data_IF_928889040323
#
_entry.id   IF_928889040323
#
_cell.length_a   1.000
_cell.length_b   1.000
_cell.length_c   1.000
_cell.angle_alpha   90.00
_cell.angle_beta   90.00
_cell.angle_gamma   90.00
#
_symmetry.space_group_name_H-M   'P 1'
#
loop_
_entity.id
_entity.type
_entity.pdbx_description
1 polymer ?
#
# COMPACT_ATOMS: atom_id res chain seq x y z
N UNK A 1 23.89 39.76 -21.44
CA UNK A 1 24.38 38.53 -22.06
C UNK A 1 23.43 37.64 -21.58
N UNK A 2 23.18 36.62 -22.21
CA UNK A 2 21.76 35.77 -21.72
C UNK A 2 22.45 34.52 -21.03
N UNK A 3 21.40 34.85 -19.77
CA UNK A 3 21.17 33.62 -19.14
C UNK A 3 20.39 32.48 -18.88
N UNK A 4 19.42 32.65 -18.95
CA UNK A 4 19.21 31.10 -19.98
C UNK A 4 19.70 30.16 -20.42
N UNK A 5 21.02 29.03 -19.19
CA UNK A 5 20.83 27.76 -19.51
C UNK A 5 19.90 26.72 -19.55
N UNK A 6 18.98 26.84 -20.79
CA UNK A 6 18.03 25.88 -20.45
C UNK A 6 18.61 24.65 -19.65
N UNK A 7 17.66 24.03 -18.64
CA UNK A 7 18.18 22.94 -17.65
C UNK A 7 17.44 22.14 -18.76
N UNK A 8 17.84 21.04 -19.28
CA UNK A 8 17.49 19.85 -19.21
C UNK A 8 17.41 18.92 -18.54
N UNK A 9 15.79 18.97 -17.59
CA UNK A 9 15.72 17.64 -16.84
C UNK A 9 16.02 15.92 -16.72
N UNK A 10 15.49 15.93 -18.83
CA UNK A 10 15.95 14.31 -18.61
C UNK A 10 17.28 13.76 -19.18
N UNK A 11 18.60 14.70 -19.09
CA UNK A 11 19.65 14.45 -19.21
C UNK A 11 20.03 14.27 -18.21
N UNK A 12 19.80 15.30 -16.88
CA UNK A 12 20.24 15.76 -15.65
C UNK A 12 19.52 13.76 -14.57
N UNK A 13 18.04 13.67 -14.93
CA UNK A 13 18.14 13.09 -14.50
C UNK A 13 18.87 11.07 -14.63
N UNK A 14 19.19 11.37 -16.17
CA UNK A 14 19.25 10.28 -16.42
C UNK A 14 20.71 10.10 -15.97
N UNK A 15 22.04 11.47 -15.77
CA UNK A 15 23.16 11.82 -15.33
C UNK A 15 22.58 10.93 -13.57
N UNK A 16 21.55 11.42 -12.62
CA UNK A 16 21.81 11.13 -11.56
C UNK A 16 21.85 9.13 -11.57
N UNK A 17 20.58 8.84 -12.26
CA UNK A 17 20.57 7.22 -12.69
C UNK A 17 22.12 6.41 -12.44
N UNK A 18 23.15 7.05 -13.81
CA UNK A 18 24.44 6.21 -14.10
C UNK A 18 25.32 6.81 -12.66
N UNK A 19 25.43 8.30 -12.19
CA UNK A 19 26.29 8.10 -11.07
C UNK A 19 26.18 7.78 -9.99
N UNK A 20 24.83 7.34 -9.68
CA UNK A 20 24.29 6.12 -8.94
C UNK A 20 23.49 5.05 -9.06
N UNK A 21 24.17 3.53 -9.01
CA UNK A 21 23.40 3.06 -9.51
C UNK A 21 22.63 2.34 -8.41
N UNK A 22 22.72 2.71 -7.26
CA UNK A 22 21.66 2.25 -5.68
C UNK A 22 20.57 3.25 -5.88
N UNK A 23 20.06 4.16 -6.47
CA UNK A 23 19.58 5.00 -5.96
C UNK A 23 18.22 4.57 -6.72
N UNK A 24 16.93 4.69 -6.16
CA UNK A 24 15.52 4.46 -6.99
C UNK A 24 15.25 5.63 -8.07
N UNK A 25 14.17 5.09 -9.05
CA UNK A 25 14.10 6.35 -9.76
C UNK A 25 12.91 7.31 -9.66
N UNK A 26 11.99 6.99 -8.46
CA UNK A 26 11.55 8.24 -7.63
C UNK A 26 12.44 9.16 -6.69
N UNK A 27 13.92 8.50 -6.22
CA UNK A 27 14.61 9.24 -5.56
C UNK A 27 15.23 10.20 -6.55
N UNK A 28 15.62 9.83 -7.19
CA UNK A 28 16.71 10.49 -8.67
C UNK A 28 15.36 11.56 -8.98
N UNK A 29 13.99 11.35 -9.57
CA UNK A 29 13.26 12.44 -10.03
C UNK A 29 13.12 12.88 -8.95
N UNK A 30 12.69 13.50 -7.60
CA UNK A 30 13.37 14.06 -6.34
C UNK A 30 14.72 14.90 -6.51
N UNK A 31 15.28 14.26 -6.45
CA UNK A 31 16.81 14.95 -6.81
C UNK A 31 16.77 15.98 -8.20
N UNK A 32 16.29 15.62 -8.92
CA UNK A 32 16.29 16.09 -10.14
C UNK A 32 15.58 17.76 -10.38
N UNK A 33 13.98 17.17 -9.92
CA UNK A 33 13.40 18.62 -9.62
C UNK A 33 13.58 19.80 -7.74
N UNK A 34 14.80 18.95 -7.26
CA UNK A 34 15.13 19.89 -6.04
C UNK A 34 16.29 20.55 -6.71
N UNK A 35 16.83 19.95 -7.57
CA UNK A 35 17.99 20.64 -8.16
C UNK A 35 17.63 21.88 -9.41
N UNK A 36 16.61 21.80 -10.12
CA UNK A 36 15.58 22.46 -11.13
C UNK A 36 15.77 23.67 -10.33
N UNK A 37 14.72 23.68 -8.79
CA UNK A 37 14.57 24.81 -8.04
C UNK A 37 15.73 25.54 -7.41
N UNK A 38 16.88 24.82 -7.45
CA UNK A 38 18.11 25.59 -7.00
C UNK A 38 18.61 26.46 -7.95
N UNK A 39 18.55 25.90 -9.06
CA UNK A 39 18.89 26.52 -10.63
C UNK A 39 17.62 27.73 -11.14
N UNK A 40 17.11 27.76 -10.89
CA UNK A 40 15.53 28.83 -11.56
C UNK A 40 15.00 29.67 -10.74
N UNK A 41 15.34 29.25 -9.40
CA UNK A 41 14.97 29.97 -8.41
C UNK A 41 13.21 30.79 -8.42
N UNK A 42 12.78 30.70 -8.71
CA UNK A 42 11.12 31.06 -9.15
C UNK A 42 10.84 31.99 -8.08
N UNK A 43 9.69 33.16 -7.89
CA UNK A 43 10.13 34.29 -7.25
C UNK A 43 8.41 33.95 -6.37
N UNK A 44 7.36 33.43 -7.25
CA UNK A 44 6.25 32.80 -6.47
C UNK A 44 5.74 31.91 -6.67
N UNK A 45 5.14 31.49 -5.75
CA UNK A 45 3.87 30.22 -5.61
C UNK A 45 3.75 29.36 -6.60
N UNK A 46 2.75 30.55 -7.49
CA UNK A 46 2.18 30.41 -9.07
C UNK A 46 3.20 29.46 -9.83
N UNK A 47 4.15 30.84 -10.04
CA UNK A 47 5.29 30.34 -10.82
C UNK A 47 6.30 28.80 -10.47
N UNK A 48 6.40 28.64 -9.22
CA UNK A 48 6.88 27.72 -8.50
C UNK A 48 6.26 26.12 -9.23
N UNK A 49 5.15 26.19 -8.86
CA UNK A 49 4.11 25.01 -9.19
C UNK A 49 4.05 24.87 -11.33
N UNK A 50 4.12 26.14 -11.22
CA UNK A 50 3.83 26.11 -12.76
C UNK A 50 5.29 25.23 -13.42
N UNK A 51 6.43 25.97 -13.32
CA UNK A 51 7.54 25.45 -13.49
C UNK A 51 7.88 23.40 -13.39
N UNK A 52 7.05 23.51 -11.70
CA UNK A 52 7.52 21.67 -11.69
C UNK A 52 6.62 21.22 -12.35
N UNK A 53 5.11 21.90 -12.71
CA UNK A 53 4.14 21.02 -13.47
C UNK A 53 4.73 20.62 -14.39
N UNK A 54 5.54 21.42 -15.41
CA UNK A 54 5.81 21.42 -16.88
C UNK A 54 7.27 20.51 -16.69
N UNK A 55 8.02 20.90 -15.91
CA UNK A 55 9.10 19.57 -15.25
C UNK A 55 8.71 18.36 -15.25
N UNK A 56 7.96 18.06 -14.78
CA UNK A 56 7.36 16.55 -14.10
C UNK A 56 6.55 16.32 -15.19
N UNK A 57 5.86 16.83 -16.53
CA UNK A 57 4.91 16.28 -17.37
C UNK A 57 5.85 16.18 -18.44
N UNK A 58 7.32 17.35 -18.94
CA UNK A 58 8.21 16.73 -19.45
C UNK A 58 8.74 15.39 -19.18
N UNK A 59 9.51 15.34 -17.92
CA UNK A 59 10.07 13.94 -17.52
C UNK A 59 9.30 12.57 -17.71
N UNK A 60 8.02 13.19 -17.05
CA UNK A 60 7.15 11.86 -17.46
C UNK A 60 6.91 11.48 -18.79
N UNK A 61 6.98 12.49 -19.48
CA UNK A 61 6.66 11.94 -21.20
C UNK A 61 7.95 11.56 -21.56
N UNK A 62 8.90 11.68 -21.68
CA UNK A 62 11.04 11.56 -21.77
C UNK A 62 10.87 10.03 -21.60
N UNK A 63 10.10 8.92 -20.42
CA UNK A 63 10.64 7.85 -19.94
C UNK A 63 9.75 6.87 -20.63
N UNK A 64 9.89 5.70 -21.31
CA UNK A 64 8.86 4.91 -21.51
C UNK A 64 8.35 3.94 -20.19
N UNK A 65 8.94 3.94 -19.17
CA UNK A 65 8.37 3.43 -17.99
C UNK A 65 8.23 4.20 -16.83
N UNK A 66 7.72 5.82 -16.93
CA UNK A 66 7.30 6.50 -15.83
C UNK A 66 6.65 6.30 -14.80
N UNK A 67 6.21 4.66 -14.00
CA UNK A 67 5.40 4.49 -12.80
C UNK A 67 6.10 4.84 -11.84
N UNK A 68 7.57 4.35 -11.71
CA UNK A 68 8.12 4.34 -10.44
C UNK A 68 8.59 5.83 -10.22
N UNK A 69 8.92 6.60 -11.63
CA UNK A 69 9.80 8.18 -11.65
C UNK A 69 8.01 8.64 -11.02
N UNK A 70 7.00 8.48 -11.62
CA UNK A 70 5.71 9.51 -11.42
C UNK A 70 5.00 9.50 -9.74
N UNK A 71 5.95 8.01 -8.56
CA UNK A 71 5.57 8.04 -7.66
C UNK A 71 6.28 9.20 -7.19
N UNK A 72 7.85 9.28 -7.45
CA UNK A 72 8.50 10.65 -7.18
C UNK A 72 7.68 11.74 -7.34
N UNK A 73 7.72 11.91 -8.31
CA UNK A 73 6.93 13.44 -8.94
C UNK A 73 5.91 13.99 -8.50
N UNK A 74 4.96 12.95 -7.86
CA UNK A 74 3.70 12.97 -7.12
C UNK A 74 3.56 13.44 -5.94
N UNK A 75 4.61 12.59 -5.33
CA UNK A 75 4.61 12.53 -3.88
C UNK A 75 5.74 14.21 -3.75
N UNK A 76 6.94 14.74 -4.24
CA UNK A 76 7.23 16.07 -4.50
C UNK A 76 6.09 17.21 -4.41
N UNK A 77 5.28 16.94 -5.44
CA UNK A 77 4.41 17.91 -5.68
C UNK A 77 3.57 18.06 -4.60
N UNK A 78 2.51 16.94 -4.00
CA UNK A 78 2.42 17.11 -2.79
C UNK A 78 2.69 17.68 -1.54
N UNK A 79 3.86 17.45 -1.47
CA UNK A 79 5.25 18.53 -0.48
C UNK A 79 4.91 19.49 -0.88
N UNK A 80 5.20 20.38 -2.07
CA UNK A 80 5.58 21.41 -2.08
C UNK A 80 4.19 22.45 -2.03
N UNK A 81 3.20 21.80 -2.19
CA UNK A 81 1.76 22.27 -2.43
C UNK A 81 1.54 22.59 -1.01
N UNK A 82 1.50 21.10 0.09
CA UNK A 82 1.35 21.15 1.51
C UNK A 82 2.18 22.59 2.36
N UNK A 83 3.41 22.85 1.98
CA UNK A 83 3.90 23.79 2.35
C UNK A 83 4.11 24.88 1.85
N UNK A 84 3.79 24.55 0.72
CA UNK A 84 3.42 26.52 0.25
C UNK A 84 2.38 27.04 1.22
N UNK A 85 1.01 26.76 1.81
CA UNK A 85 0.34 26.83 2.92
C UNK A 85 1.08 27.46 3.75
N UNK A 86 1.81 26.79 4.45
CA UNK A 86 2.43 27.38 5.80
C UNK A 86 3.26 28.30 6.07
N UNK A 87 3.90 29.09 4.93
CA UNK A 87 4.90 30.35 5.21
C UNK A 87 4.05 31.07 4.78
N UNK A 88 4.64 32.20 5.51
CA UNK A 88 3.99 33.86 4.94
C UNK A 88 5.34 34.30 4.17
N UNK A 89 6.33 34.01 4.60
CA UNK A 89 7.43 34.67 4.01
C UNK A 89 8.03 33.13 2.73
N UNK A 90 7.98 33.49 1.19
CA UNK A 90 7.81 32.41 0.23
C UNK A 90 10.00 31.86 -0.23
N UNK A 91 10.62 32.83 0.47
CA UNK A 91 12.06 32.58 0.76
C UNK A 91 12.39 31.72 1.48
N UNK A 92 11.62 32.34 2.63
CA UNK A 92 12.02 30.47 3.88
C UNK A 92 11.11 29.76 3.46
N UNK A 93 9.99 29.79 2.80
CA UNK A 93 9.38 28.74 1.81
C UNK A 93 10.30 27.64 1.21
N UNK A 94 10.70 28.28 -0.14
CA UNK A 94 11.92 27.54 -0.79
C UNK A 94 13.14 27.27 -0.53
N UNK A 95 13.62 27.84 0.94
CA UNK A 95 14.82 27.38 1.45
C UNK A 95 14.46 25.84 2.07
N UNK A 96 13.22 25.90 3.05
CA UNK A 96 12.48 24.78 3.18
C UNK A 96 12.37 23.67 2.49
N UNK A 97 11.82 23.53 1.32
CA UNK A 97 11.83 22.97 0.34
C UNK A 97 12.92 22.03 -0.25
N UNK A 98 14.02 23.09 -0.35
CA UNK A 98 15.52 22.53 -0.84
C UNK A 98 15.85 21.44 0.39
N UNK A 99 16.27 22.23 1.69
CA UNK A 99 16.38 21.42 2.89
C UNK A 99 15.91 19.97 3.12
N UNK A 100 14.53 19.69 3.08
CA UNK A 100 13.82 18.61 3.11
C UNK A 100 14.00 17.64 2.09
N UNK A 101 14.47 18.44 1.06
CA UNK A 101 14.44 17.49 -0.38
C UNK A 101 15.58 16.96 0.14
N UNK A 102 17.02 17.40 0.24
CA UNK A 102 18.26 17.13 0.41
C UNK A 102 17.83 15.65 1.48
N UNK A 103 17.06 16.59 2.93
CA UNK A 103 16.86 15.32 4.11
C UNK A 103 16.01 14.14 3.75
N UNK A 104 14.79 14.15 2.49
CA UNK A 104 14.51 13.35 2.17
C UNK A 104 15.52 11.77 1.55
N UNK A 105 16.05 12.79 0.36
CA UNK A 105 16.97 12.03 -0.54
C UNK A 105 17.59 10.95 0.54
N UNK A 106 18.24 11.58 1.46
CA UNK A 106 19.50 11.05 3.11
C UNK A 106 18.33 9.87 3.18
N UNK A 107 17.50 9.72 3.84
CA UNK A 107 16.36 8.69 4.65
C UNK A 107 16.15 8.06 3.21
N UNK A 108 15.36 7.96 2.30
CA UNK A 108 15.34 6.96 1.01
C UNK A 108 16.35 5.94 1.14
N UNK A 109 17.63 6.18 1.61
CA UNK A 109 18.54 5.33 1.30
C UNK A 109 18.99 4.62 3.02
N UNK A 110 18.42 5.20 4.01
CA UNK A 110 17.95 4.66 5.19
C UNK A 110 16.74 3.20 4.98
N UNK A 111 16.21 3.64 4.39
CA UNK A 111 14.50 3.32 4.01
C UNK A 111 14.97 1.52 3.52
N UNK A 112 15.73 1.11 2.77
CA UNK A 112 15.72 -0.21 2.66
C UNK A 112 16.42 -0.88 3.60
N UNK A 113 17.48 -0.58 4.48
CA UNK A 113 18.00 -1.07 5.51
C UNK A 113 16.70 -1.13 6.56
N UNK A 114 15.99 -0.41 6.72
CA UNK A 114 15.02 -1.08 7.79
C UNK A 114 14.18 -1.87 7.07
N UNK A 115 13.32 -2.32 6.08
CA UNK A 115 13.11 -2.91 5.51
C UNK A 115 13.49 -4.39 5.67
N UNK A 116 15.10 -3.97 5.25
CA UNK A 116 15.47 -5.39 5.84
C UNK A 116 15.42 -5.92 7.32
N UNK A 117 15.69 -4.71 8.04
CA UNK A 117 15.26 -5.36 9.62
C UNK A 117 14.09 -5.82 9.87
N UNK A 118 12.95 -4.87 8.96
CA UNK A 118 11.43 -5.31 9.35
C UNK A 118 11.74 -7.19 8.88
N UNK A 119 11.79 -6.90 7.44
CA UNK A 119 11.45 -8.14 6.32
C UNK A 119 12.17 -9.67 6.69
N UNK A 120 13.43 -9.46 7.50
CA UNK A 120 14.04 -10.56 7.67
C UNK A 120 13.64 -11.52 8.56
N UNK A 121 12.74 -11.47 9.20
CA UNK A 121 11.97 -11.99 10.57
C UNK A 121 11.03 -13.10 9.49
N UNK A 122 10.85 -13.10 8.42
CA UNK A 122 9.87 -13.22 7.09
C UNK A 122 10.51 -15.00 6.96
N UNK A 123 12.05 -15.06 6.77
CA UNK A 123 12.64 -15.61 6.08
C UNK A 123 13.08 -17.02 7.75
N UNK A 124 12.79 -18.37 7.63
CA UNK A 124 13.09 -19.43 8.38
C UNK A 124 13.94 -19.87 8.29
N UNK A 125 14.99 -20.83 8.99
CA UNK A 125 15.81 -21.95 8.51
C UNK A 125 15.64 -22.75 8.23
N UNK A 126 16.22 -23.20 7.20
CA UNK A 126 15.80 -24.31 5.37
C UNK A 126 14.96 -23.70 4.43
N UNK A 127 14.61 -22.41 4.72
CA UNK A 127 14.05 -21.99 3.53
C UNK A 127 14.37 -22.31 1.95
N UNK A 128 13.69 -22.30 1.26
CA UNK A 128 13.65 -22.11 -0.35
C UNK A 128 12.51 -20.86 -0.89
N UNK A 129 13.56 -19.52 -1.10
CA UNK A 129 12.96 -18.83 -1.36
C UNK A 129 12.81 -18.79 -3.36
N UNK A 130 11.71 -18.54 -3.53
CA UNK A 130 11.43 -17.87 -4.91
C UNK A 130 11.64 -16.36 -5.12
N UNK A 131 12.55 -15.63 -6.32
CA UNK A 131 12.83 -14.51 -6.51
C UNK A 131 12.94 -14.09 -8.04
N UNK A 132 11.99 -13.17 -8.20
CA UNK A 132 11.45 -12.63 -9.88
C UNK A 132 12.80 -11.84 -10.04
N UNK A 133 13.14 -11.99 -10.84
CA UNK A 133 14.67 -11.07 -11.61
C UNK A 133 15.40 -10.06 -10.47
N UNK A 134 15.54 -8.95 -10.97
CA UNK A 134 16.67 -8.36 -9.76
C UNK A 134 15.91 -7.13 -9.41
N UNK A 135 15.92 -7.22 -7.92
CA UNK A 135 15.22 -6.07 -6.94
C UNK A 135 16.23 -5.82 -5.75
N UNK A 136 16.57 -4.70 -5.84
CA UNK A 136 17.44 -3.82 -4.56
C UNK A 136 17.53 -4.21 -2.93
N UNK A 137 15.62 -4.07 -3.16
CA UNK A 137 15.40 -4.25 -1.23
C UNK A 137 15.41 -5.54 -1.41
N UNK A 138 14.74 -6.55 -2.06
CA UNK A 138 14.89 -7.89 -1.57
C UNK A 138 16.43 -8.45 -1.62
N UNK A 139 17.49 -8.16 -2.55
CA UNK A 139 18.93 -7.90 -2.06
C UNK A 139 19.24 -8.39 -0.96
N UNK A 140 19.11 -6.28 -0.57
CA UNK A 140 19.30 -6.05 0.72
C UNK A 140 18.77 -7.22 1.67
N UNK A 141 17.75 -7.15 2.05
CA UNK A 141 16.86 -8.48 2.94
C UNK A 141 17.64 -9.56 2.87
N UNK A 142 17.94 -10.07 1.89
CA UNK A 142 18.25 -11.49 1.81
C UNK A 142 19.81 -11.60 2.12
N UNK A 143 20.70 -10.43 1.65
CA UNK A 143 22.10 -9.93 2.59
C UNK A 143 21.85 -9.61 4.09
N UNK A 144 20.88 -8.97 4.22
CA UNK A 144 20.24 -8.99 5.90
C UNK A 144 20.41 -10.32 6.61
N UNK A 145 19.79 -11.05 6.23
CA UNK A 145 19.29 -12.45 6.52
C UNK A 145 20.23 -13.37 6.74
N UNK A 146 21.38 -13.68 5.65
CA UNK A 146 22.41 -14.24 5.66
C UNK A 146 23.03 -13.63 6.56
N UNK A 147 24.04 -12.04 7.09
CA UNK A 147 24.33 -11.69 8.07
C UNK A 147 23.87 -12.09 9.56
N UNK A 148 22.79 -12.64 9.44
CA UNK A 148 22.24 -13.10 10.84
C UNK A 148 22.58 -14.26 10.98
N UNK A 149 22.72 -15.40 10.06
CA UNK A 149 23.39 -16.52 9.94
C UNK A 149 22.42 -17.63 9.51
N UNK A 150 20.64 -16.93 8.94
CA UNK A 150 19.49 -18.34 8.92
C UNK A 150 20.36 -18.76 7.79
N UNK A 151 20.18 -20.13 7.67
CA UNK A 151 20.26 -21.01 6.38
C UNK A 151 18.91 -20.68 5.50
N UNK A 152 19.07 -20.44 3.83
CA UNK A 152 18.18 -20.58 3.22
C UNK A 152 19.00 -20.71 1.95
N UNK A 153 18.06 -21.45 0.81
CA UNK A 153 18.43 -21.58 -0.57
C UNK A 153 17.52 -20.33 -1.58
N UNK A 154 17.83 -19.80 -2.50
CA UNK A 154 17.56 -19.07 -3.39
C UNK A 154 17.03 -19.47 -4.79
N UNK A 155 15.94 -19.76 -5.23
CA UNK A 155 15.33 -20.22 -6.67
C UNK A 155 15.57 -18.41 -7.27
N UNK A 156 16.24 -18.13 -8.48
CA UNK A 156 16.00 -17.13 -8.90
C UNK A 156 15.13 -17.52 -10.53
N UNK A 157 14.32 -16.51 -10.99
CA UNK A 157 13.84 -16.45 -12.28
C UNK A 157 14.36 -15.64 -13.37
N UNK A 158 15.07 -16.23 -14.51
CA UNK A 158 15.76 -15.68 -15.50
C UNK A 158 14.90 -13.94 -15.90
N UNK A 159 13.86 -14.01 -15.99
CA UNK A 159 13.65 -12.83 -16.30
C UNK A 159 13.02 -12.07 -17.70
N UNK A 160 13.17 -12.59 -18.65
CA UNK A 160 13.20 -12.46 -20.01
C UNK A 160 12.05 -11.21 -20.01
N UNK A 161 11.92 -10.23 -21.42
CA UNK A 161 13.47 -9.78 -21.75
C UNK A 161 14.71 -9.03 -21.08
N UNK A 162 14.54 -8.87 -20.07
CA UNK A 162 15.40 -7.47 -18.81
C UNK A 162 17.11 -8.55 -18.81
N UNK A 163 16.55 -9.87 -18.78
CA UNK A 163 17.59 -10.74 -18.01
C UNK A 163 18.59 -10.63 -16.90
N UNK A 164 17.36 -9.85 -16.00
CA UNK A 164 17.79 -9.16 -14.62
C UNK A 164 18.47 -10.49 -13.25
N UNK A 165 17.84 -11.08 -14.41
CA UNK A 165 17.75 -12.39 -12.90
C UNK A 165 18.86 -13.33 -12.90
N UNK A 166 19.86 -13.14 -13.71
CA UNK A 166 21.29 -13.22 -14.06
C UNK A 166 22.31 -12.47 -13.15
N UNK A 167 22.00 -11.23 -12.95
CA UNK A 167 22.41 -10.53 -12.05
C UNK A 167 22.28 -10.38 -10.62
N UNK A 168 20.74 -10.81 -10.59
CA UNK A 168 20.46 -11.30 -8.98
C UNK A 168 21.35 -12.49 -8.62
N UNK A 169 21.24 -13.47 -9.14
CA UNK A 169 21.84 -14.89 -9.12
C UNK A 169 23.23 -14.78 -9.07
N UNK A 170 24.20 -13.85 -9.35
CA UNK A 170 25.12 -13.27 -8.75
C UNK A 170 25.48 -12.60 -7.73
N UNK A 171 24.97 -11.60 -7.59
CA UNK A 171 25.14 -10.82 -6.61
C UNK A 171 24.38 -11.70 -5.36
N UNK A 172 23.72 -12.86 -5.38
CA UNK A 172 23.80 -13.56 -4.08
C UNK A 172 24.77 -14.68 -4.15
N UNK A 173 25.08 -15.45 -5.42
CA UNK A 173 26.29 -16.22 -5.12
C UNK A 173 28.07 -15.21 -4.43
N UNK A 174 28.03 -14.36 -4.84
CA UNK A 174 28.70 -13.23 -4.93
C UNK A 174 28.74 -13.27 -3.11
N UNK A 175 27.42 -12.98 -2.61
CA UNK A 175 27.28 -13.13 -0.58
C UNK A 175 27.39 -14.76 -0.23
N UNK A 176 27.86 -15.61 -0.89
CA UNK A 176 27.49 -16.65 -0.13
C UNK A 176 26.84 -17.23 -0.39
N UNK A 177 25.29 -17.10 -0.89
CA UNK A 177 23.99 -17.38 -0.80
C UNK A 177 23.83 -18.78 -1.90
N UNK A 178 23.14 -19.90 -1.59
CA UNK A 178 23.14 -20.72 -2.50
C UNK A 178 22.40 -20.39 -2.96
N UNK A 179 21.87 -20.22 -4.66
CA UNK A 179 21.29 -19.96 -5.98
C UNK A 179 21.37 -20.74 -6.90
N UNK A 180 20.14 -21.23 -7.19
CA UNK A 180 19.78 -21.82 -8.26
C UNK A 180 19.22 -20.95 -9.30
N UNK A 181 19.31 -20.85 -10.83
CA UNK A 181 19.12 -19.85 -12.07
C UNK A 181 17.94 -20.77 -12.50
N UNK A 182 16.71 -20.40 -13.17
CA UNK A 182 15.82 -21.44 -13.87
C UNK A 182 14.84 -20.38 -15.03
N UNK A 183 14.85 -21.14 -15.77
CA UNK A 183 13.70 -20.31 -17.02
C UNK A 183 12.75 -20.06 -16.36
N UNK A 184 12.02 -18.57 -16.80
CA UNK A 184 10.88 -18.22 -16.53
C UNK A 184 9.35 -19.34 -16.19
N UNK A 185 9.62 -19.98 -17.59
CA UNK A 185 8.48 -21.30 -17.58
C UNK A 185 8.89 -22.08 -16.55
N UNK A 186 9.51 -22.37 -15.91
CA UNK A 186 10.16 -23.54 -15.22
C UNK A 186 9.73 -23.16 -13.22
N UNK A 187 9.06 -22.13 -13.17
CA UNK A 187 8.16 -21.46 -12.21
C UNK A 187 7.01 -22.86 -11.56
N UNK A 188 6.10 -22.92 -12.33
CA UNK A 188 5.06 -24.33 -11.97
C UNK A 188 5.68 -25.12 -11.54
N UNK A 189 6.95 -25.66 -12.46
CA UNK A 189 7.72 -27.20 -11.82
C UNK A 189 8.10 -27.01 -10.90
N UNK A 190 8.67 -25.74 -10.22
CA UNK A 190 9.61 -25.76 -8.88
C UNK A 190 8.64 -25.01 -7.68
N UNK A 191 7.91 -24.61 -8.14
CA UNK A 191 6.87 -23.84 -7.21
C UNK A 191 5.89 -24.55 -5.63
N UNK A 192 5.93 -26.37 -6.06
CA UNK A 192 5.60 -26.74 -4.73
C UNK A 192 6.97 -27.11 -3.76
N UNK A 193 7.97 -27.10 -4.49
CA UNK A 193 9.28 -26.97 -3.08
C UNK A 193 9.49 -25.46 -2.73
N UNK A 194 9.06 -24.80 -3.43
CA UNK A 194 9.43 -23.30 -3.17
C UNK A 194 8.31 -22.79 -1.62
N UNK A 195 9.33 -22.80 -0.36
CA UNK A 195 8.33 -22.10 0.98
C UNK A 195 7.78 -20.44 0.82
N UNK A 196 8.16 -19.73 0.08
CA UNK A 196 7.97 -18.37 0.34
C UNK A 196 8.64 -17.79 -0.88
N UNK A 197 7.77 -16.58 -1.71
CA UNK A 197 8.06 -16.14 -3.01
C UNK A 197 8.37 -14.57 -2.06
N UNK A 198 9.77 -14.05 -2.89
CA UNK A 198 9.95 -12.31 -2.34
C UNK A 198 9.65 -11.83 -3.94
N UNK A 199 8.50 -10.94 -4.26
CA UNK A 199 9.24 -10.14 -5.53
C UNK A 199 9.45 -7.85 -4.64
N UNK A 200 10.35 -7.72 -5.73
CA UNK A 200 10.60 -6.16 -5.31
C UNK A 200 8.78 -5.84 -6.36
N UNK A 201 8.95 -4.54 -5.99
CA UNK A 201 7.96 -3.37 -6.87
C UNK A 201 8.38 -2.35 -7.44
N UNK A 202 8.74 -1.60 -9.01
CA UNK A 202 8.50 -0.60 -9.47
C UNK A 202 8.08 0.60 -9.07
N UNK A 203 6.28 -0.03 -8.82
CA UNK A 203 4.92 0.98 -8.06
C UNK A 203 4.11 0.28 -7.28
N UNK A 204 3.49 0.58 -6.52
CA UNK A 204 2.54 -0.14 -5.08
C UNK A 204 0.90 0.82 -6.13
N UNK A 205 -0.10 -0.04 -6.35
CA UNK A 205 -0.97 1.00 -6.74
C UNK A 205 -2.12 0.89 -5.48
N UNK A 206 -3.33 2.13 -5.81
CA UNK A 206 -3.81 2.34 -4.96
C UNK A 206 -5.02 1.18 -3.59
N UNK A 207 -5.17 -0.02 -4.57
CA UNK A 207 -5.44 -0.66 -4.45
C UNK A 207 -4.86 -2.21 -3.47
N UNK A 208 -3.51 -1.78 -3.40
CA UNK A 208 -2.46 -2.30 -2.53
C UNK A 208 -1.98 -3.57 -3.89
N UNK A 209 -1.89 -3.72 -5.07
CA UNK A 209 -1.72 -4.44 -6.09
C UNK A 209 -0.17 -3.97 -6.58
N UNK A 210 0.32 -4.80 -7.13
CA UNK A 210 2.04 -4.28 -7.54
C UNK A 210 2.09 -4.25 -8.88
N UNK A 211 2.77 -3.34 -9.66
CA UNK A 211 3.17 -2.88 -10.74
C UNK A 211 4.89 -3.17 -10.65
N UNK A 212 5.73 -4.43 -11.48
CA UNK A 212 7.09 -5.17 -11.34
C UNK A 212 7.23 -5.47 -12.43
N UNK A 213 8.79 -6.09 -13.05
CA UNK A 213 8.98 -7.14 -14.18
C UNK A 213 7.58 -7.83 -14.61
N UNK A 214 7.55 -8.20 -15.76
CA UNK A 214 6.83 -9.49 -16.33
C UNK A 214 7.09 -10.45 -15.75
N UNK A 215 6.26 -11.24 -15.38
CA UNK A 215 6.07 -12.47 -15.10
C UNK A 215 5.75 -12.42 -12.95
N UNK A 216 5.53 -11.50 -12.69
CA UNK A 216 5.17 -11.20 -11.22
C UNK A 216 3.57 -11.72 -11.40
N UNK A 217 3.10 -11.27 -11.82
CA UNK A 217 1.77 -11.68 -11.90
C UNK A 217 1.50 -13.24 -12.31
N UNK A 218 2.08 -13.48 -12.96
CA UNK A 218 2.06 -15.39 -13.37
C UNK A 218 2.92 -16.08 -12.26
N UNK A 219 3.63 -15.08 -11.87
CA UNK A 219 3.93 -16.11 -10.12
C UNK A 219 3.41 -15.84 -8.87
N UNK A 220 2.18 -15.02 -8.95
CA UNK A 220 1.20 -14.66 -8.26
C UNK A 220 0.29 -15.47 -7.98
N UNK A 221 -0.22 -15.96 -9.40
CA UNK A 221 -1.26 -16.97 -9.56
C UNK A 221 -0.72 -18.07 -9.57
N UNK A 222 -0.18 -18.86 -10.24
CA UNK A 222 0.98 -19.55 -9.62
C UNK A 222 1.30 -20.13 -7.94
N UNK A 223 1.38 -19.04 -7.18
CA UNK A 223 1.89 -19.02 -5.33
C UNK A 223 0.65 -19.20 -5.12
N UNK A 224 -0.43 -18.58 -5.01
CA UNK A 224 -1.79 -18.66 -4.73
C UNK A 224 -2.18 -19.88 -5.05
N UNK A 225 -2.25 -20.70 -6.15
CA UNK A 225 -2.85 -21.88 -6.50
C UNK A 225 -2.35 -23.33 -6.01
N UNK A 226 -0.38 -23.06 -5.59
CA UNK A 226 0.15 -23.76 -4.61
C UNK A 226 0.15 -23.34 -3.02
N UNK A 227 -0.46 -22.62 -2.95
CA UNK A 227 -0.62 -22.24 -1.62
C UNK A 227 0.44 -21.60 -0.68
N UNK A 228 1.24 -21.01 -1.62
CA UNK A 228 2.69 -20.21 -1.19
C UNK A 228 2.54 -18.76 -1.01
N UNK A 229 3.15 -18.84 0.00
CA UNK A 229 2.82 -16.82 0.21
C UNK A 229 3.60 -15.72 -0.59
N UNK A 230 3.03 -15.12 -1.17
CA UNK A 230 3.85 -14.10 -1.39
C UNK A 230 3.98 -12.35 -1.27
N UNK A 231 5.24 -12.75 -0.84
CA UNK A 231 5.21 -11.07 0.12
C UNK A 231 5.92 -10.08 -1.52
N UNK A 232 5.58 -8.75 -0.62
CA UNK A 232 6.30 -7.57 -1.66
C UNK A 232 7.22 -7.30 -0.72
N UNK A 233 8.38 -6.77 -1.29
CA UNK A 233 9.59 -5.69 -0.77
C UNK A 233 9.94 -4.67 -1.47
N UNK A 234 9.21 -3.68 -1.03
CA UNK A 234 9.29 -2.47 -1.57
C UNK A 234 9.44 -1.02 -0.82
N UNK A 235 10.12 0.05 -0.98
CA UNK A 235 9.84 1.53 -0.49
C UNK A 235 8.74 2.09 -0.37
N UNK A 236 8.34 2.35 0.53
CA UNK A 236 6.95 3.29 0.76
C UNK A 236 6.85 4.52 -0.35
N UNK A 237 7.74 5.25 -0.67
CA UNK A 237 8.27 6.60 -1.74
C UNK A 237 7.92 5.61 -3.10
N UNK A 238 7.59 4.66 -3.46
CA UNK A 238 6.61 4.20 -4.43
C UNK A 238 5.49 3.52 -4.71
N UNK A 239 4.55 3.95 -3.99
CA UNK A 239 3.55 4.04 -3.98
C UNK A 239 2.83 5.35 -4.73
N UNK A 240 2.03 4.88 -5.88
CA UNK A 240 1.42 5.02 -6.81
C UNK A 240 -0.46 5.87 -6.53
N UNK A 241 -1.08 6.74 -6.85
CA UNK A 241 -2.21 6.89 -7.25
C UNK A 241 -2.75 6.30 -8.31
N UNK A 242 -2.36 4.93 -9.01
CA UNK A 242 -3.05 4.54 -9.79
C UNK A 242 -3.65 3.21 -9.78
N UNK A 243 -5.05 2.89 -9.77
CA UNK A 243 -5.92 1.91 -9.54
C UNK A 243 -6.13 1.17 -10.79
N UNK A 244 -5.37 0.23 -11.65
CA UNK A 244 -5.79 -0.91 -12.91
C UNK A 244 -6.78 -1.36 -12.10
N UNK A 245 -7.44 -1.54 -13.00
CA UNK A 245 -9.10 -2.29 -13.33
C UNK A 245 -8.71 -3.93 -13.69
N UNK A 246 -7.89 -4.01 -14.40
CA UNK A 246 -7.46 -5.07 -15.05
C UNK A 246 -5.86 -5.37 -15.08
N UNK A 247 -5.09 -6.21 -15.05
CA UNK A 247 -3.54 -6.75 -15.14
C UNK A 247 -2.76 -6.11 -16.48
N UNK A 248 -3.48 -5.26 -17.44
CA UNK A 248 -3.23 -5.04 -18.08
C UNK A 248 -3.72 -3.29 -18.38
N UNK A 249 -4.41 -2.69 -17.86
CA UNK A 249 -4.65 -1.47 -17.48
C UNK A 249 -3.39 -0.42 -17.04
N UNK A 250 -2.55 -0.76 -17.55
CA UNK A 250 -1.15 0.18 -17.09
C UNK A 250 -1.11 1.09 -18.17
N UNK A 251 -0.61 2.01 -17.67
CA UNK A 251 -0.65 3.36 -18.76
C UNK A 251 1.22 2.77 -19.42
N UNK A 252 1.32 2.26 -20.22
CA UNK A 252 2.08 1.66 -21.18
C UNK A 252 1.83 2.30 -22.71
N UNK A 253 2.78 2.64 -23.55
CA UNK A 253 2.47 2.91 -25.03
C UNK A 253 2.80 2.29 -26.05
N UNK A 254 2.70 0.42 -25.70
CA UNK A 254 3.43 -0.82 -26.44
C UNK A 254 2.26 -1.84 -26.90
N UNK A 255 1.49 -1.93 -27.80
CA UNK A 255 0.23 -3.09 -28.35
C UNK A 255 1.27 -4.47 -28.15
N UNK A 256 1.23 -5.10 -27.10
CA UNK A 256 1.83 -6.11 -26.60
C UNK A 256 1.39 -7.28 -28.06
N UNK A 257 0.49 -6.85 -28.87
CA UNK A 257 -0.33 -8.04 -29.28
C UNK A 257 0.08 -7.37 -31.10
N UNK A 258 0.94 -7.54 -31.17
CA UNK A 258 1.35 -7.09 -33.26
C UNK A 258 1.32 -8.27 -33.84
N UNK A 259 -0.04 -8.29 -34.22
CA UNK A 259 -0.34 -9.56 -35.31
C UNK A 259 0.34 -9.36 -37.09
N UNK A 260 1.39 -10.04 -37.09
CA UNK A 260 1.75 -10.05 -38.56
C UNK A 260 1.74 -11.61 -39.18
N UNK A 261 1.49 -11.26 -40.73
CA UNK A 261 1.39 -12.49 -41.38
C UNK A 261 3.41 -12.52 -42.00
N UNK A 262 3.94 -11.18 -42.14
CA UNK A 262 6.01 -11.59 -42.12
C UNK A 262 6.09 -12.08 -41.10
N UNK A 263 7.21 -12.73 -40.75
CA UNK A 263 8.28 -13.53 -40.41
C UNK A 263 8.32 -13.13 -38.53
N UNK A 264 8.30 -13.82 -38.05
CA UNK A 264 8.16 -14.13 -36.73
C UNK A 264 9.23 -13.14 -36.09
N UNK A 265 8.68 -12.39 -35.72
CA UNK A 265 9.27 -11.22 -34.82
C UNK A 265 9.24 -11.79 -33.87
N UNK A 266 9.85 -11.51 -32.74
CA UNK A 266 9.72 -11.51 -31.19
C UNK A 266 8.76 -10.38 -30.90
N UNK A 267 7.72 -10.58 -30.21
CA UNK A 267 6.30 -9.34 -30.02
C UNK A 267 7.35 -8.71 -29.45
N UNK A 268 6.41 -7.37 -29.19
CA UNK A 268 6.59 -6.12 -28.22
C UNK A 268 6.46 -7.29 -26.72
N UNK A 269 7.30 -7.39 -26.52
CA UNK A 269 6.87 -8.31 -24.82
C UNK A 269 6.30 -7.18 -23.77
N UNK A 270 5.96 -6.75 -22.38
CA UNK A 270 5.32 -5.66 -21.56
C UNK A 270 6.51 -6.05 -21.33
N UNK A 271 7.48 -4.93 -20.00
CA UNK A 271 8.32 -4.94 -19.00
C UNK A 271 8.30 -5.09 -18.24
N UNK A 272 6.45 -4.28 -17.65
CA UNK A 272 6.11 -4.65 -16.17
C UNK A 272 4.51 -5.82 -16.57
N UNK A 273 4.58 -6.00 -15.57
CA UNK A 273 2.89 -6.31 -15.42
C UNK A 273 2.20 -6.05 -13.96
N UNK A 274 1.15 -5.88 -13.63
CA UNK A 274 0.00 -5.80 -12.46
C UNK A 274 -0.34 -6.90 -11.79
N UNK A 275 0.40 -7.15 -11.02
CA UNK A 275 0.05 -8.33 -9.91
C UNK A 275 -1.53 -7.95 -8.84
N UNK A 276 -2.37 -8.11 -9.22
CA UNK A 276 -3.72 -7.70 -8.09
C UNK A 276 -3.62 -8.02 -6.83
N UNK A 277 -4.14 -7.44 -5.16
CA UNK A 277 -3.76 -7.67 -4.65
C UNK A 277 -4.34 -8.98 -3.89
N UNK A 278 -5.13 -9.63 -4.79
CA UNK A 278 -5.74 -11.39 -3.95
C UNK A 278 -4.50 -12.10 -4.10
N UNK A 279 -3.48 -11.91 -4.47
CA UNK A 279 -2.00 -12.59 -5.05
C UNK A 279 -0.99 -12.27 -3.69
N UNK A 280 -1.17 -11.41 -3.33
CA UNK A 280 -0.11 -10.52 -2.12
C UNK A 280 -0.86 -10.79 -1.06
N UNK A 281 0.61 -11.69 -0.40
CA UNK A 281 0.46 -11.87 1.05
C UNK A 281 0.11 -10.72 2.02
N UNK A 282 1.27 -9.82 2.32
CA UNK A 282 1.71 -8.77 3.21
C UNK A 282 3.11 -8.27 1.94
N UNK A 283 2.98 -6.66 2.28
CA UNK A 283 4.18 -5.87 1.26
C UNK A 283 4.84 -5.58 2.87
N UNK A 284 6.06 -6.02 2.52
CA UNK A 284 7.34 -5.32 3.44
C UNK A 284 8.30 -4.23 3.04
N UNK A 285 7.79 -2.91 3.97
CA UNK A 285 7.92 -1.82 3.76
C UNK A 285 8.72 -0.83 4.97
N UNK A 286 9.70 0.26 4.83
CA UNK A 286 9.65 1.06 5.80
C UNK A 286 8.68 1.58 6.54
N UNK A 287 7.57 1.71 6.59
CA UNK A 287 6.53 1.37 7.27
C UNK A 287 5.87 0.36 8.05
N UNK A 288 6.52 -0.55 7.85
CA UNK A 288 6.09 -2.03 8.68
C UNK A 288 6.23 -2.72 7.86
N UNK A 289 5.11 -4.25 8.18
CA UNK A 289 4.47 -4.67 7.22
C UNK A 289 2.94 -4.45 6.97
N UNK A 290 2.29 -4.08 5.54
CA UNK A 290 1.24 -4.10 5.33
C UNK A 290 0.30 -5.26 4.79
N UNK A 291 -0.99 -4.95 5.22
CA UNK A 291 -1.61 -5.67 4.45
C UNK A 291 -2.35 -4.88 3.19
N UNK A 292 -2.44 -5.38 1.80
CA UNK A 292 -3.00 -4.69 0.76
C UNK A 292 -3.93 -3.81 0.70
N UNK A 293 -5.05 -3.89 1.89
CA UNK A 293 -6.15 -2.87 2.32
C UNK A 293 -5.18 -2.29 3.28
N UNK A 294 -3.99 -2.15 3.50
CA UNK A 294 -3.37 -1.28 4.64
C UNK A 294 -2.36 0.28 3.83
N UNK A 295 -2.32 -0.21 2.10
CA UNK A 295 -2.01 0.41 1.20
C UNK A 295 -3.01 1.96 1.23
N UNK A 296 -4.13 1.27 0.73
CA UNK A 296 -4.80 2.31 0.62
C UNK A 296 -5.04 3.37 1.80
N UNK A 297 -5.04 2.83 2.77
CA UNK A 297 -4.98 4.03 4.55
C UNK A 297 -3.74 4.40 4.06
N UNK A 298 -2.47 4.03 3.53
CA UNK A 298 -1.48 4.63 4.27
C UNK A 298 -1.20 6.14 2.95
N UNK A 299 -1.74 5.63 2.10
CA UNK A 299 -1.75 6.77 0.66
C UNK A 299 -2.81 8.02 1.11
N UNK A 300 -4.04 7.12 1.75
CA UNK A 300 -4.95 8.43 2.18
C UNK A 300 -3.96 8.99 3.31
N UNK A 301 -3.16 8.70 4.36
CA UNK A 301 -2.51 9.19 5.45
C UNK A 301 -1.17 9.98 4.71
N UNK A 302 -0.79 9.59 3.86
CA UNK A 302 0.06 10.78 2.78
C UNK A 302 -0.47 11.90 1.84
N UNK A 303 -1.54 11.78 1.62
CA UNK A 303 -1.93 12.89 0.96
C UNK A 303 -2.72 13.85 2.28
N UNK A 304 -3.41 13.56 3.59
CA UNK A 304 -3.62 14.45 4.42
C UNK A 304 -2.65 14.95 5.43
N UNK A 305 -1.46 14.19 5.55
CA UNK A 305 -0.10 14.30 6.25
C UNK A 305 1.15 13.97 5.25
N UNK A 306 1.36 15.11 4.67
CA UNK A 306 2.80 14.84 3.70
C UNK A 306 3.56 15.40 4.55
N UNK A 307 4.60 14.49 4.40
CA UNK A 307 5.88 13.84 4.93
C UNK A 307 6.63 14.35 5.92
N UNK A 308 6.08 15.12 6.69
CA UNK A 308 6.97 15.83 8.07
C UNK A 308 5.71 14.96 9.02
N UNK A 309 5.18 14.24 8.70
CA UNK A 309 4.54 12.99 9.45
C UNK A 309 5.00 11.49 9.44
N UNK A 310 6.09 11.21 8.55
CA UNK A 310 7.07 10.09 8.21
C UNK A 310 7.84 9.45 9.69
N UNK A 311 7.34 9.97 11.22
CA UNK A 311 7.25 9.50 12.22
C UNK A 311 6.57 8.24 12.68
N UNK A 312 7.44 7.43 12.32
CA UNK A 312 7.66 5.95 13.80
C UNK A 312 7.27 6.62 14.75
N UNK A 313 5.86 6.00 15.01
CA UNK A 313 5.25 5.54 16.49
C UNK A 313 5.67 4.38 16.87
N UNK A 314 7.10 3.92 17.53
CA UNK A 314 7.53 2.93 17.98
C UNK A 314 7.24 3.24 19.55
N UNK A 315 5.38 2.31 19.81
CA UNK A 315 5.42 2.11 21.13
C UNK A 315 6.33 0.67 21.25
N UNK A 316 7.25 1.14 21.83
CA UNK A 316 7.66 -0.72 22.43
C UNK A 316 6.90 -1.28 23.19
N UNK A 317 6.62 -2.05 23.15
CA UNK A 317 5.26 -2.99 24.05
C UNK A 317 6.91 -3.74 24.82
N UNK A 318 7.12 -3.53 25.63
CA UNK A 318 8.02 -4.39 26.69
C UNK A 318 7.36 -5.75 26.57
N UNK A 319 7.98 -7.00 26.76
CA UNK A 319 7.74 -8.15 27.47
C UNK A 319 7.48 -8.48 28.33
N UNK A 320 6.16 -8.64 28.72
CA UNK A 320 5.36 -9.18 30.05
C UNK A 320 5.94 -10.72 30.04
N UNK A 321 7.02 -10.75 31.12
CA UNK A 321 7.56 -12.04 31.41
C UNK A 321 6.48 -12.71 32.30
N UNK A 322 6.29 -14.34 32.13
CA UNK A 322 5.71 -14.77 33.11
C UNK A 322 5.78 -15.60 34.12
N UNK A 323 5.03 -15.02 35.18
CA UNK A 323 5.06 -15.18 36.16
C UNK A 323 3.72 -15.10 37.13
N UNK A 324 3.30 -16.18 38.03
CA UNK A 324 2.69 -16.77 38.86
C UNK A 324 0.77 -15.68 38.44
N UNK A 325 0.27 -16.99 38.23
CA UNK A 325 -1.15 -17.41 39.20
C UNK A 325 -1.72 -16.86 40.64
N UNK A 326 -2.70 -16.32 40.80
CA UNK A 326 -4.20 -16.78 41.47
C UNK A 326 -3.87 -15.37 43.08
N UNK A 327 -4.51 -15.09 42.69
CA UNK A 327 -5.82 -14.49 43.87
C UNK A 327 -6.65 -13.44 43.32
N UNK A 328 -8.23 -13.94 43.87
CA UNK A 328 -9.48 -13.20 44.34
C UNK A 328 -9.50 -11.67 44.79
N UNK A 329 -10.39 -10.82 44.00
CA UNK A 329 -11.27 -10.01 44.76
C UNK A 329 -11.28 -8.70 44.72
N UNK A 330 -12.08 -8.48 44.79
CA UNK A 330 -12.91 -6.83 45.07
C UNK A 330 -11.22 -5.43 45.23
N UNK A 331 -11.58 -4.54 44.24
CA UNK A 331 -12.08 -3.34 44.91
C UNK A 331 -12.42 -2.20 43.48
N UNK A 332 -13.54 -1.40 44.12
CA UNK A 332 -14.02 -0.20 42.96
C UNK A 332 -13.39 1.46 44.16
N UNK A 333 -12.59 2.00 43.16
CA UNK A 333 -12.23 2.97 42.99
C UNK A 333 -12.16 3.79 41.97
N UNK A 334 -12.91 5.22 42.19
CA UNK A 334 -12.67 6.09 41.42
C UNK A 334 -11.16 6.60 41.05
N UNK A 335 -11.30 7.60 39.89
CA UNK A 335 -9.92 8.92 39.79
C UNK A 335 -10.54 9.42 39.12
N UNK A 336 -10.26 10.76 39.59
CA UNK A 336 -10.44 12.08 38.93
C UNK A 336 -10.01 12.30 38.23
N UNK A 337 -10.46 13.05 37.08
CA UNK A 337 -9.67 14.27 36.20
C UNK A 337 -10.12 15.41 36.52
N UNK A 338 -8.99 16.24 36.34
CA UNK A 338 -9.48 18.00 36.79
C UNK A 338 -10.19 18.67 35.60
N UNK A 339 -11.14 19.49 35.69
CA UNK A 339 -10.84 20.76 35.61
C UNK A 339 -10.24 21.46 36.00
N UNK A 340 -9.78 22.89 35.30
CA UNK A 340 -10.59 23.40 34.17
C UNK A 340 -9.89 24.62 33.14
N UNK A 341 -10.30 25.13 31.84
CA UNK A 341 -10.88 25.84 31.43
C UNK A 341 -11.25 24.52 30.37
N UNK A 342 -12.46 25.26 28.88
CA UNK A 342 -13.01 26.30 28.40
C UNK A 342 -12.57 27.40 27.96
N UNK A 343 -12.46 27.86 26.46
CA UNK A 343 -13.26 28.48 25.64
C UNK A 343 -12.77 27.55 24.23
N UNK A 344 -13.79 28.32 23.27
CA UNK A 344 -14.10 28.23 22.04
C UNK A 344 -14.31 26.84 21.50
N UNK A 345 -15.58 26.30 21.37
CA UNK A 345 -16.44 26.26 19.92
C UNK A 345 -17.75 25.85 20.22
N UNK A 346 -18.80 26.46 20.78
CA UNK A 346 -20.20 26.78 20.34
C UNK A 346 -20.66 26.33 18.91
N UNK A 347 -21.43 26.05 18.65
CA UNK A 347 -22.12 25.83 17.21
C UNK A 347 -21.56 24.82 16.49
N UNK A 348 -22.74 23.35 16.23
CA UNK A 348 -23.29 23.05 15.24
C UNK A 348 -24.64 21.57 16.11
N UNK A 349 -25.19 21.90 16.16
CA UNK A 349 -26.77 20.93 15.93
C UNK A 349 -26.48 19.76 15.04
N UNK A 350 -26.39 18.58 15.69
CA UNK A 350 -26.32 16.96 15.23
C UNK A 350 -27.02 15.82 16.42
N UNK A 351 -27.78 15.98 17.30
CA UNK A 351 -27.86 15.06 18.56
C UNK A 351 -29.00 14.33 18.45
N UNK A 352 -29.86 14.71 17.79
CA UNK A 352 -31.70 14.06 17.96
C UNK A 352 -31.24 13.05 17.35
N UNK A 353 -30.85 12.56 15.79
CA UNK A 353 -30.94 11.51 15.25
C UNK A 353 -30.10 10.31 16.01
N UNK A 354 -29.03 10.69 16.66
CA UNK A 354 -28.69 9.41 16.97
C UNK A 354 -28.97 9.04 18.67
N UNK A 355 -29.55 9.66 19.35
CA UNK A 355 -30.24 9.49 20.39
C UNK A 355 -31.51 8.60 19.95
N UNK A 356 -32.35 9.09 18.72
CA UNK A 356 -33.51 7.91 18.92
C UNK A 356 -33.14 6.79 17.99
N UNK A 357 -31.88 7.04 16.90
CA UNK A 357 -31.55 5.31 16.37
C UNK A 357 -30.87 4.92 17.29
N UNK A 358 -30.56 5.04 18.83
CA UNK A 358 -29.56 4.25 19.49
C UNK A 358 -31.13 3.64 20.57
N UNK A 359 -32.23 4.44 20.98
CA UNK A 359 -33.48 3.92 21.33
C UNK A 359 -34.06 2.83 20.66
N UNK A 360 -34.29 3.23 19.06
CA UNK A 360 -35.11 2.14 18.25
C UNK A 360 -34.13 0.99 18.48
N UNK A 361 -32.75 1.09 18.28
CA UNK A 361 -31.96 -0.50 17.98
C UNK A 361 -32.00 -1.28 19.62
N UNK A 362 -31.74 -0.58 20.55
CA UNK A 362 -31.99 -0.89 21.59
C UNK A 362 -33.79 -2.05 21.94
N UNK A 363 -34.66 -0.99 21.74
CA UNK A 363 -35.77 -1.79 21.76
C UNK A 363 -36.09 -2.78 21.21
N UNK A 364 -35.58 -3.03 19.78
CA UNK A 364 -35.87 -4.22 18.91
C UNK A 364 -34.86 -5.10 19.32
N UNK A 365 -33.78 -4.63 19.73
CA UNK A 365 -32.71 -6.13 20.53
C UNK A 365 -33.58 -6.21 21.61
N UNK A 366 -34.30 -5.93 22.50
CA UNK A 366 -34.97 -6.47 23.50
C UNK A 366 -36.18 -7.09 23.23
N UNK A 367 -36.83 -7.02 22.33
CA UNK A 367 -37.98 -7.49 22.10
C UNK A 367 -37.70 -9.01 21.37
N UNK A 368 -36.80 -8.99 20.25
CA UNK A 368 -35.83 -10.07 19.71
C UNK A 368 -35.20 -11.10 20.94
N UNK A 369 -34.96 -10.13 21.75
CA UNK A 369 -33.88 -11.35 22.61
C UNK A 369 -35.08 -11.75 23.72
N UNK A 370 -35.96 -11.14 23.93
CA UNK A 370 -37.24 -11.79 24.97
C UNK A 370 -37.66 -13.34 24.21
N UNK A 371 -38.47 -13.03 22.89
CA UNK A 371 -39.28 -14.17 22.19
C UNK A 371 -38.44 -15.43 22.30
N UNK A 372 -36.74 -15.20 21.81
CA UNK A 372 -36.06 -16.59 21.96
C UNK A 372 -35.67 -17.20 22.73
N UNK A 373 -36.58 -17.05 24.19
CA UNK A 373 -36.10 -17.58 25.96
C UNK A 373 -37.43 -18.80 25.95
N UNK A 374 -38.47 -18.74 24.98
CA UNK A 374 -39.82 -19.65 24.99
C UNK A 374 -39.12 -21.08 24.69
N UNK A 375 -38.48 -21.45 23.95
CA UNK A 375 -38.40 -22.17 22.54
C UNK A 375 -36.83 -23.66 23.65
N UNK A 376 -37.32 -24.57 24.16
CA UNK A 376 -36.72 -25.82 24.44
C UNK A 376 -35.36 -25.34 25.18
N UNK A 377 -34.53 -26.48 25.52
CA UNK A 377 -33.06 -26.82 26.64
C UNK A 377 -32.15 -27.25 25.69
N UNK A 378 -31.15 -26.59 24.99
CA UNK A 378 -29.53 -27.29 24.49
C UNK A 378 -28.79 -25.95 24.58
N UNK A 379 -27.51 -26.06 25.26
CA UNK A 379 -26.82 -24.54 25.03
C UNK A 379 -25.62 -24.62 23.83
N UNK A 380 -25.56 -26.10 23.12
CA UNK A 380 -24.22 -25.85 22.26
C UNK A 380 -24.24 -25.44 20.75
N UNK A 381 -25.60 -25.38 20.05
CA UNK A 381 -25.72 -24.97 19.00
C UNK A 381 -25.92 -24.16 18.55
N UNK A 382 -26.51 -22.62 19.43
CA UNK A 382 -26.91 -21.48 19.25
C UNK A 382 -26.17 -20.31 18.83
N UNK A 383 -24.86 -20.69 19.23
CA UNK A 383 -23.64 -19.72 19.32
C UNK A 383 -23.33 -19.81 17.74
N UNK A 384 -23.36 -20.35 17.00
CA UNK A 384 -22.72 -20.23 15.59
C UNK A 384 -24.08 -19.92 13.90
N UNK A 385 -25.22 -20.05 14.44
CA UNK A 385 -26.03 -19.84 13.88
C UNK A 385 -26.18 -18.02 13.85
N UNK A 386 -26.21 -17.67 14.87
CA UNK A 386 -26.41 -16.13 15.35
C UNK A 386 -25.64 -15.03 14.72
N UNK A 387 -24.66 -15.70 14.18
CA UNK A 387 -23.32 -14.67 13.85
C UNK A 387 -23.91 -14.89 11.99
N UNK A 388 -24.28 -15.92 11.48
CA UNK A 388 -23.86 -15.78 9.74
C UNK A 388 -25.08 -15.42 9.47
N UNK A 389 -26.45 -14.99 9.99
CA UNK A 389 -27.46 -14.32 9.68
C UNK A 389 -27.56 -13.16 9.46
N UNK A 390 -26.86 -12.66 11.06
CA UNK A 390 -26.45 -11.06 10.91
C UNK A 390 -25.55 -10.51 10.09
N UNK A 391 -24.80 -11.19 9.06
CA UNK A 391 -23.76 -10.66 8.47
C UNK A 391 -24.06 -10.22 7.19
N UNK A 392 -25.21 -11.94 6.18
CA UNK A 392 -25.43 -11.72 4.94
C UNK A 392 -26.61 -11.10 4.64
N UNK A 393 -27.54 -10.76 5.38
CA UNK A 393 -28.75 -9.87 5.14
C UNK A 393 -28.40 -8.54 5.45
N UNK A 394 -27.66 -7.67 6.31
CA UNK A 394 -27.00 -6.45 6.31
C UNK A 394 -26.91 -5.89 5.24
N UNK A 395 -25.46 -7.15 4.98
CA UNK A 395 -24.24 -6.47 4.07
C UNK A 395 -25.02 -6.22 2.36
N UNK A 396 -26.15 -6.68 2.18
CA UNK A 396 -26.50 -6.95 0.57
C UNK A 396 -27.52 -5.98 0.20
N UNK A 397 -28.30 -5.14 1.03
CA UNK A 397 -29.30 -4.36 0.81
C UNK A 397 -28.81 -2.96 1.26
N UNK A 398 -27.63 -2.41 1.87
CA UNK A 398 -27.42 -1.50 2.18
C UNK A 398 -26.40 -0.35 1.34
N UNK A 399 -26.38 -0.79 0.11
CA UNK A 399 -25.24 -0.36 -0.95
C UNK A 399 -26.07 0.34 -2.04
N UNK A 400 -27.13 1.45 -1.67
CA UNK A 400 -27.21 2.02 -2.53
C UNK A 400 -28.08 3.04 -2.01
N UNK A 401 -27.10 4.39 -1.05
CA UNK A 401 -27.55 5.64 -0.26
C UNK A 401 -27.07 6.96 -0.77
N UNK A 402 -27.40 7.56 -1.89
CA UNK A 402 -26.91 8.67 -2.06
C UNK A 402 -27.80 9.53 -2.09
N UNK A 403 -28.11 10.80 -1.43
CA UNK A 403 -28.85 11.73 -1.93
C UNK A 403 -30.06 11.93 -1.80
N UNK A 404 -30.92 11.98 -0.47
CA UNK A 404 -32.03 12.70 -0.53
C UNK A 404 -32.36 13.35 1.04
N UNK A 405 -33.30 14.51 1.36
CA UNK A 405 -33.16 15.74 1.79
C UNK A 405 -34.39 16.24 2.86
N UNK A 406 -35.55 14.82 2.84
CA UNK A 406 -36.37 15.04 3.70
C UNK A 406 -36.92 13.25 4.51
N UNK A 407 -37.73 13.39 5.35
CA UNK A 407 -37.53 12.47 6.78
C UNK A 407 -38.78 11.75 6.33
N UNK A 408 -39.83 12.24 5.90
CA UNK A 408 -41.11 11.47 5.71
C UNK A 408 -40.73 9.99 4.18
N UNK A 409 -39.93 10.99 3.14
CA UNK A 409 -39.59 9.62 2.60
C UNK A 409 -38.98 8.37 3.08
N UNK A 410 -37.82 8.42 4.13
CA UNK A 410 -37.29 7.30 4.84
C UNK A 410 -38.21 6.48 5.86
N UNK A 411 -39.25 6.97 6.32
CA UNK A 411 -39.97 6.45 7.22
C UNK A 411 -40.90 5.55 6.04
N UNK A 412 -41.44 5.87 4.99
CA UNK A 412 -41.99 5.51 4.24
C UNK A 412 -41.38 4.09 3.53
N UNK A 413 -39.92 4.34 3.04
CA UNK A 413 -39.36 3.26 2.81
C UNK A 413 -38.94 2.12 3.74
N UNK A 414 -39.04 2.59 4.98
CA UNK A 414 -38.87 1.85 6.36
C UNK A 414 -39.96 0.96 6.42
N UNK A 415 -41.14 1.25 6.17
CA UNK A 415 -42.26 1.02 6.43
C UNK A 415 -42.66 -0.65 5.64
N UNK A 416 -42.10 0.05 3.69
CA UNK A 416 -42.27 -1.21 2.95
C UNK A 416 -40.96 -2.19 3.05
N UNK A 417 -39.75 -2.12 3.60
CA UNK A 417 -38.53 -2.90 4.18
C UNK A 417 -38.97 -3.99 5.19
N UNK A 418 -39.78 -3.30 6.70
CA UNK A 418 -40.43 -4.08 7.29
C UNK A 418 -41.40 -4.78 6.91
N UNK A 419 -42.43 -4.49 6.14
CA UNK A 419 -43.47 -5.22 5.29
C UNK A 419 -42.94 -6.70 4.34
N UNK A 420 -41.95 -6.15 3.59
CA UNK A 420 -40.76 -7.14 3.10
C UNK A 420 -40.30 -8.23 3.74
N UNK A 421 -39.84 -8.15 5.03
CA UNK A 421 -39.29 -8.73 6.18
C UNK A 421 -40.75 -9.57 6.58
N UNK A 422 -41.76 -8.90 6.84
CA UNK A 422 -43.16 -9.67 7.38
C UNK A 422 -43.48 -10.25 6.27
N UNK A 423 -43.57 -10.40 5.37
CA UNK A 423 -44.11 -11.33 3.90
C UNK A 423 -42.80 -12.50 4.15
N UNK A 424 -41.61 -12.46 3.96
CA UNK A 424 -40.36 -13.41 4.16
C UNK A 424 -40.43 -14.19 5.46
N UNK A 425 -40.79 -13.93 6.21
CA UNK A 425 -40.92 -14.63 7.85
C UNK A 425 -42.10 -15.29 7.51
N UNK A 426 -43.56 -14.78 6.67
CA UNK A 426 -44.98 -15.86 6.39
C UNK A 426 -44.83 -16.58 5.83
N UNK A 427 -43.85 -16.70 4.79
CA UNK A 427 -43.66 -17.61 3.62
C UNK A 427 -42.51 -18.54 4.00
N UNK A 428 -41.94 -18.13 5.19
CA UNK A 428 -40.94 -19.27 5.93
C UNK A 428 -41.71 -20.16 6.92
N UNK A 429 -43.13 -19.66 7.05
CA UNK A 429 -43.42 -20.13 7.93
C UNK A 429 -44.16 -19.96 9.23
N UNK A 430 -42.99 -19.11 9.82
CA UNK A 430 -42.80 -18.21 10.92
C UNK A 430 -44.19 -17.38 11.33
N UNK A 431 -44.64 -17.64 12.42
CA UNK A 431 -46.00 -16.39 12.69
C UNK A 431 -44.99 -15.52 13.67
#
# INVERSE_FOLDING_TARGET
>A
MSANSDFDITATYLQYLHDDPEMTMPIAAIETLVSLLKIKQPATSTELITILHSAIETLKASIPNAISLSAGCDLFMRFVLRNTHLYQDYEACRRHLVENGQLFLQRSKECRTKIAEIGFKFITDDDIVLVHSFSRTVSTLLSYAKAKKIRFRVIVTEARPTFQGESMAKLLRDQGIPVSLIVDSAVGYVINKVDKVLVGAEGVAESGGIINHVGSYQIGVLAKNANKPLYVVSESHKFVRLFPLAPDDIPTNDDVMEFSTEQDRVTKSPLVDFTPHEFITALITDLGVLTPSAVSEELIKMCQQGLNELRVQFTVSEPRTTGDFNRRHQMVKHVDLPRWELDTLDNFNESLGLQALQRAQHDTLMQVGLGLKSLSPDPFSARSFNVRVKNSFILSHVTSFDGFTDIDSLELQLGALLHQLDQVLVDQGLN
#
